data_IF_388802221572
#
_entry.id   IF_388802221572
#
_cell.length_a   1.000
_cell.length_b   1.000
_cell.length_c   1.000
_cell.angle_alpha   90.00
_cell.angle_beta   90.00
_cell.angle_gamma   90.00
#
_symmetry.space_group_name_H-M   'P 1'
#
loop_
_entity.id
_entity.type
_entity.pdbx_description
1 polymer ?
#
# COMPACT_ATOMS: atom_id res chain seq x y z
N UNK A 1 0.05 -11.40 -3.15
CA UNK A 1 0.76 -12.20 -3.69
C UNK A 1 -0.21 -12.84 -4.38
N UNK A 2 -0.86 -13.59 -4.72
CA UNK A 2 -1.95 -14.80 -5.36
C UNK A 2 -2.00 -14.47 -6.56
N UNK A 3 -2.29 -13.22 -6.73
CA UNK A 3 -2.94 -12.31 -7.78
C UNK A 3 -1.56 -12.44 -8.79
N UNK A 4 -0.23 -11.62 -8.22
CA UNK A 4 1.41 -11.43 -9.16
C UNK A 4 1.67 -12.69 -9.43
N UNK A 5 1.59 -14.04 -8.75
CA UNK A 5 1.73 -15.43 -8.91
C UNK A 5 1.19 -16.05 -10.33
N UNK A 6 -0.44 -15.79 -10.28
CA UNK A 6 -1.16 -16.16 -11.63
C UNK A 6 -0.77 -15.97 -13.24
N UNK A 7 -0.56 -14.48 -12.66
CA UNK A 7 -0.18 -12.98 -13.76
C UNK A 7 1.04 -13.70 -14.15
N UNK A 8 1.74 -13.39 -13.59
CA UNK A 8 3.37 -14.32 -13.65
C UNK A 8 3.68 -15.80 -14.23
N UNK A 9 2.70 -16.68 -13.73
CA UNK A 9 2.81 -18.00 -14.00
C UNK A 9 2.12 -18.03 -15.86
N UNK A 10 0.79 -17.13 -15.99
CA UNK A 10 0.12 -16.97 -17.14
C UNK A 10 1.19 -16.58 -17.89
N UNK A 11 2.22 -15.48 -17.76
CA UNK A 11 3.17 -14.90 -18.53
C UNK A 11 4.74 -15.14 -19.05
N UNK A 12 4.72 -16.03 -18.18
CA UNK A 12 6.01 -17.37 -17.91
C UNK A 12 7.00 -16.34 -17.86
N UNK A 13 6.84 -15.36 -16.53
CA UNK A 13 7.84 -14.48 -15.76
C UNK A 13 8.08 -15.32 -14.54
N UNK A 14 9.22 -14.63 -13.82
CA UNK A 14 9.79 -15.12 -12.31
C UNK A 14 8.74 -14.95 -11.41
N UNK A 15 8.04 -16.29 -10.92
CA UNK A 15 6.85 -16.34 -9.57
C UNK A 15 7.33 -16.06 -8.56
N UNK A 16 8.92 -16.73 -8.37
CA UNK A 16 9.28 -15.89 -6.91
C UNK A 16 9.86 -14.71 -6.70
N UNK A 17 9.97 -13.97 -8.20
CA UNK A 17 10.47 -11.99 -7.77
C UNK A 17 8.98 -12.13 -7.61
N UNK A 18 8.27 -11.90 -8.38
CA UNK A 18 6.74 -11.31 -8.01
C UNK A 18 6.55 -11.25 -6.77
N UNK A 19 6.05 -12.71 -6.19
CA UNK A 19 6.06 -13.36 -4.74
C UNK A 19 6.61 -12.26 -3.75
N UNK A 20 7.84 -11.97 -3.78
CA UNK A 20 8.66 -11.56 -3.26
C UNK A 20 8.69 -9.96 -3.06
N UNK A 21 8.46 -9.59 -4.28
CA UNK A 21 7.66 -8.20 -4.07
C UNK A 21 6.79 -7.75 -3.83
N UNK A 22 5.60 -8.96 -3.69
CA UNK A 22 4.25 -8.81 -3.21
C UNK A 22 4.26 -8.85 -1.59
N UNK A 23 5.08 -9.54 -1.22
CA UNK A 23 5.06 -9.65 0.29
C UNK A 23 6.04 -8.72 0.68
N UNK A 24 6.57 -8.09 0.33
CA UNK A 24 7.79 -6.48 0.65
C UNK A 24 7.09 -5.89 0.41
N UNK A 25 6.23 -5.21 -0.25
CA UNK A 25 5.69 -4.02 -0.89
C UNK A 25 5.26 -2.81 0.42
N UNK A 26 4.44 -3.32 1.21
CA UNK A 26 3.48 -3.20 2.14
C UNK A 26 4.10 -3.12 3.75
N UNK A 27 5.61 -3.47 3.93
CA UNK A 27 6.04 -3.64 4.93
C UNK A 27 5.88 -2.06 5.82
N UNK A 28 6.25 -1.21 5.20
CA UNK A 28 6.23 0.25 5.85
C UNK A 28 4.74 0.82 5.84
N UNK A 29 3.89 0.19 5.37
CA UNK A 29 2.28 0.91 5.93
C UNK A 29 2.35 1.39 7.47
N UNK A 30 1.88 2.82 8.25
CA UNK A 30 2.10 3.44 9.16
C UNK A 30 0.57 2.46 9.75
N UNK A 31 0.27 2.64 11.10
CA UNK A 31 -0.72 2.30 11.60
C UNK A 31 -2.22 2.97 11.48
N UNK A 32 -3.15 2.96 10.89
CA UNK A 32 -4.35 3.37 10.65
C UNK A 32 -3.90 3.81 9.12
N UNK A 33 -3.62 3.05 8.46
CA UNK A 33 -3.19 3.35 7.00
C UNK A 33 -2.92 4.54 6.48
N UNK A 34 -3.65 5.39 5.34
CA UNK A 34 -3.58 6.43 4.58
C UNK A 34 -3.30 7.42 5.71
N UNK A 35 -4.73 7.56 6.53
CA UNK A 35 -4.14 8.32 7.60
C UNK A 35 -2.49 8.76 8.71
N UNK A 36 -2.21 7.40 8.52
CA UNK A 36 -1.23 7.49 9.18
C UNK A 36 0.22 7.96 8.42
N UNK A 37 0.29 7.35 7.08
CA UNK A 37 1.01 8.14 6.14
C UNK A 37 1.00 9.85 6.23
N UNK A 38 -0.11 10.16 6.02
CA UNK A 38 -0.59 11.63 5.82
C UNK A 38 0.09 12.30 6.89
N UNK A 39 -0.23 11.53 8.08
CA UNK A 39 0.06 12.81 9.13
C UNK A 39 1.58 12.21 9.97
N UNK A 40 2.45 11.17 9.38
CA UNK A 40 3.31 10.81 9.36
C UNK A 40 4.31 12.04 8.44
N UNK A 41 3.55 12.29 6.79
CA UNK A 41 4.49 12.94 5.76
C UNK A 41 4.48 14.57 6.66
N UNK A 42 3.28 14.79 7.12
CA UNK A 42 3.14 16.30 7.46
C UNK A 42 3.72 16.60 8.84
N UNK A 43 4.37 15.89 9.97
CA UNK A 43 4.98 15.39 11.26
C UNK A 43 6.84 15.79 10.84
N UNK A 44 7.16 14.68 10.25
CA UNK A 44 8.11 14.88 9.78
C UNK A 44 8.77 15.32 8.32
N UNK A 45 9.95 16.61 8.81
CA UNK A 45 10.34 17.31 7.76
C UNK A 45 10.92 16.79 6.32
N UNK A 46 11.74 15.39 6.38
CA UNK A 46 12.20 14.50 5.44
C UNK A 46 10.67 13.90 4.38
N UNK A 47 9.47 14.35 5.12
CA UNK A 47 8.44 13.53 4.32
C UNK A 47 8.72 11.99 4.33
N UNK A 48 7.42 11.61 4.44
CA UNK A 48 6.91 9.87 4.77
C UNK A 48 6.19 9.43 3.15
N UNK A 49 6.35 8.60 3.06
CA UNK A 49 6.03 7.56 2.07
C UNK A 49 6.40 6.34 2.12
N UNK A 50 5.04 5.29 2.32
CA UNK A 50 5.14 3.92 2.89
C UNK A 50 6.42 2.84 2.17
N UNK A 51 6.07 3.37 0.55
CA UNK A 51 7.13 2.04 -0.15
C UNK A 51 8.80 2.56 0.51
N UNK A 52 8.74 3.94 0.38
CA UNK A 52 10.36 4.24 0.71
C UNK A 52 10.68 3.68 2.24
N UNK A 53 9.49 3.76 3.06
CA UNK A 53 9.71 3.01 4.42
C UNK A 53 9.70 1.41 4.19
N UNK A 54 9.10 0.63 3.44
CA UNK A 54 9.11 -0.88 3.08
C UNK A 54 10.44 -1.07 2.66
N UNK A 55 11.04 -0.02 1.91
CA UNK A 55 12.74 -0.47 1.58
C UNK A 55 13.74 0.02 2.50
N UNK A 56 13.02 1.07 3.19
CA UNK A 56 14.22 1.03 3.96
C UNK A 56 13.74 0.08 5.79
N UNK A 57 12.75 -0.49 5.89
CA UNK A 57 12.35 -2.04 6.39
C UNK A 57 13.36 -3.11 6.05
N UNK A 58 13.75 -3.30 5.01
CA UNK A 58 14.20 -4.30 4.34
C UNK A 58 15.60 -4.52 4.02
N UNK A 59 16.08 -2.71 4.21
CA UNK A 59 17.50 -2.67 3.65
C UNK A 59 18.16 -2.32 5.06
N UNK A 60 17.44 -1.99 6.30
CA UNK A 60 18.31 -1.24 7.48
C UNK A 60 17.30 -1.77 8.71
N UNK A 61 15.86 -1.78 8.92
CA UNK A 61 15.48 -1.86 10.17
C UNK A 61 15.40 -3.83 10.69
N UNK A 62 14.70 -4.17 10.00
CA UNK A 62 15.06 -5.50 9.69
C UNK A 62 16.38 -6.48 10.40
N UNK A 63 16.53 -7.57 11.50
CA UNK A 63 17.68 -7.97 11.93
C UNK A 63 18.35 -7.10 12.82
N UNK A 64 17.78 -6.31 13.59
CA UNK A 64 18.67 -5.49 14.60
C UNK A 64 19.70 -4.49 13.42
N UNK A 65 18.97 -3.82 13.02
CA UNK A 65 19.72 -2.90 11.64
C UNK A 65 20.63 -3.27 10.92
N UNK A 66 20.44 -4.62 10.32
CA UNK A 66 21.30 -5.30 9.46
C UNK A 66 20.49 -5.56 7.93
N UNK A 67 19.50 -5.04 8.01
CA UNK A 67 18.10 -4.91 6.80
C UNK A 67 18.01 -7.20 6.43
N UNK A 68 17.30 -7.05 5.35
CA UNK A 68 17.57 -8.58 5.08
C UNK A 68 18.44 -9.04 3.84
N UNK A 69 18.95 -7.88 3.53
CA UNK A 69 20.20 -8.05 2.16
C UNK A 69 19.04 -8.67 1.10
N UNK A 70 18.24 -8.47 0.62
CA UNK A 70 17.18 -8.94 -0.48
C UNK A 70 17.83 -8.72 -1.43
N UNK A 71 17.93 -8.82 -2.88
CA UNK A 71 18.35 -8.95 -4.39
C UNK A 71 17.90 -7.56 -4.58
N UNK A 72 17.90 -6.68 -5.27
CA UNK A 72 18.24 -5.13 -6.24
C UNK A 72 16.65 -5.29 -6.94
N UNK A 73 16.18 -6.15 -7.57
CA UNK A 73 15.07 -6.51 -8.20
C UNK A 73 13.85 -6.35 -7.63
N UNK A 74 14.11 -7.27 -6.12
CA UNK A 74 13.15 -7.50 -5.12
C UNK A 74 12.98 -5.88 -4.34
N UNK A 75 13.91 -5.63 -4.26
CA UNK A 75 13.99 -3.76 -3.58
C UNK A 75 13.77 -2.89 -4.66
N UNK A 76 13.81 -2.99 -6.25
CA UNK A 76 13.28 -1.90 -7.13
C UNK A 76 11.96 -1.88 -7.25
N UNK A 77 11.60 -3.74 -6.97
CA UNK A 77 9.77 -3.42 -7.17
C UNK A 77 9.18 -2.83 -5.91
N UNK A 78 9.46 -3.60 -4.52
CA UNK A 78 8.94 -2.58 -3.27
C UNK A 78 9.41 -1.74 -3.40
N UNK A 79 10.42 -0.42 -3.95
CA UNK A 79 9.84 1.11 -3.87
C UNK A 79 9.61 1.62 -5.02
N UNK A 80 9.21 1.01 -6.23
CA UNK A 80 8.19 1.44 -7.30
C UNK A 80 6.93 0.87 -7.66
N UNK A 81 6.54 0.52 -6.27
CA UNK A 81 5.30 -0.65 -6.62
C UNK A 81 3.83 0.68 -5.93
N UNK A 82 3.96 1.83 -5.61
CA UNK A 82 3.24 2.40 -5.21
C UNK A 82 3.08 3.87 -6.72
N UNK A 83 1.25 4.48 -6.04
CA UNK A 83 0.44 4.22 -6.51
C UNK A 83 0.46 6.45 -7.52
N UNK A 84 0.46 6.81 -8.91
CA UNK A 84 0.07 7.72 -8.97
C UNK A 84 -1.36 8.31 -8.61
N UNK A 85 -2.11 9.28 -8.49
CA UNK A 85 -3.76 9.65 -8.04
C UNK A 85 -4.16 9.56 -9.29
N UNK A 86 -3.74 9.61 -10.50
CA UNK A 86 -4.95 9.94 -11.47
C UNK A 86 -4.76 9.02 -12.45
N UNK A 87 -3.56 7.75 -12.74
CA UNK A 87 -4.02 6.55 -13.81
C UNK A 87 -3.41 5.66 -13.21
N UNK A 88 -3.92 4.49 -13.57
CA UNK A 88 -3.66 3.05 -12.85
C UNK A 88 -1.81 2.56 -14.15
N UNK A 89 -2.23 3.43 -15.21
CA UNK A 89 -1.06 3.24 -16.34
C UNK A 89 -0.35 4.91 -16.32
N UNK A 90 -0.03 5.65 -15.43
CA UNK A 90 0.41 6.89 -16.02
C UNK A 90 2.12 6.69 -15.91
N UNK A 91 2.63 8.08 -16.10
CA UNK A 91 3.63 8.26 -16.24
C UNK A 91 4.91 7.30 -15.31
N UNK A 92 4.74 7.25 -14.02
CA UNK A 92 5.40 6.09 -13.01
C UNK A 92 5.04 4.82 -13.22
N UNK A 93 4.37 4.51 -14.47
CA UNK A 93 4.47 3.27 -14.87
C UNK A 93 5.25 2.37 -15.60
N UNK A 94 5.86 3.29 -16.70
CA UNK A 94 7.41 3.00 -17.30
C UNK A 94 8.93 2.89 -16.69
N UNK A 95 8.77 3.57 -15.33
CA UNK A 95 9.51 3.66 -14.16
C UNK A 95 10.20 2.29 -13.74
N UNK A 96 9.24 1.10 -13.63
CA UNK A 96 9.49 -0.04 -13.29
C UNK A 96 10.29 -0.61 -14.68
N UNK A 97 11.67 -1.48 -13.50
CA UNK A 97 12.68 -1.91 -13.95
C UNK A 97 12.40 -3.46 -14.22
N UNK A 98 11.22 -3.78 -13.56
CA UNK A 98 11.44 -5.71 -14.40
C UNK A 98 9.99 -5.47 -14.53
N UNK A 99 9.36 -6.69 -15.50
CA UNK A 99 7.79 -7.22 -15.65
C UNK A 99 7.19 -7.86 -14.15
N UNK A 100 7.91 -8.45 -13.74
CA UNK A 100 7.17 -8.69 -12.34
C UNK A 100 6.93 -7.62 -11.44
N UNK A 101 7.84 -6.54 -11.09
CA UNK A 101 7.61 -5.40 -10.65
C UNK A 101 6.27 -4.57 -11.18
N UNK A 102 6.15 -4.19 -12.67
CA UNK A 102 4.77 -3.84 -12.87
C UNK A 102 3.52 -5.05 -12.50
N UNK A 103 3.59 -6.26 -12.93
CA UNK A 103 2.54 -7.14 -12.41
C UNK A 103 2.35 -7.02 -11.24
N UNK A 104 3.37 -6.77 -9.84
CA UNK A 104 3.08 -6.57 -8.63
C UNK A 104 2.35 -5.05 -8.74
N UNK A 105 2.30 -4.38 -9.46
CA UNK A 105 1.44 -2.92 -9.41
C UNK A 105 -0.01 -3.05 -9.70
N UNK A 106 -0.18 -3.82 -10.53
CA UNK A 106 -0.98 -4.02 -11.47
C UNK A 106 -2.08 -5.32 -10.60
N UNK A 107 -1.28 -6.17 -9.84
CA UNK A 107 -1.87 -6.68 -8.39
C UNK A 107 -2.37 -6.72 -7.62
N UNK A 108 -1.89 -5.50 -6.96
CA UNK A 108 -2.62 -5.02 -6.16
C UNK A 108 -3.14 -4.06 -6.09
N UNK A 109 -3.06 -3.05 -7.58
CA UNK A 109 -4.71 -2.42 -8.19
C UNK A 109 -5.94 -3.42 -8.07
N UNK A 110 -5.41 -4.82 -8.40
CA UNK A 110 -6.72 -5.95 -8.53
C UNK A 110 -6.82 -5.89 -7.10
N UNK A 111 -6.48 -6.21 -5.92
CA UNK A 111 -6.37 -6.20 -4.94
C UNK A 111 -7.38 -5.49 -4.23
N UNK A 112 -6.75 -4.44 -4.26
CA UNK A 112 -7.57 -3.05 -3.32
C UNK A 112 -9.07 -2.95 -4.01
N UNK A 113 -8.98 -2.62 -4.78
CA UNK A 113 -10.33 -2.52 -5.79
C UNK A 113 -11.42 -3.59 -5.09
N UNK A 114 -11.05 -5.13 -5.26
CA UNK A 114 -11.80 -5.82 -4.69
C UNK A 114 -11.86 -6.28 -3.38
N UNK A 115 -10.97 -5.57 -2.96
CA UNK A 115 -11.05 -5.79 -0.95
C UNK A 115 -12.12 -4.75 -0.88
N UNK A 116 -11.85 -3.42 -1.19
CA UNK A 116 -12.51 -2.76 -0.46
C UNK A 116 -14.31 -2.26 -1.04
N UNK A 117 -14.33 -2.88 -2.33
CA UNK A 117 -15.48 -2.99 -2.60
C UNK A 117 -16.23 -3.86 -1.82
N UNK A 118 -15.59 -5.01 -1.27
CA UNK A 118 -15.91 -6.02 -0.01
C UNK A 118 -16.03 -5.26 1.14
N UNK A 119 -15.18 -4.79 2.19
CA UNK A 119 -15.22 -4.03 2.75
C UNK A 119 -16.24 -2.76 2.90
N UNK A 120 -16.36 -2.28 2.05
CA UNK A 120 -17.58 -0.94 1.76
C UNK A 120 -18.96 -1.72 2.64
N UNK A 121 -19.16 -2.61 1.62
CA UNK A 121 -20.49 -3.02 1.33
C UNK A 121 -20.83 -3.86 2.54
N UNK A 122 -20.14 -4.78 3.34
CA UNK A 122 -19.88 -5.28 4.62
C UNK A 122 -19.87 -4.03 5.89
N UNK A 123 -18.98 -2.77 5.76
CA UNK A 123 -19.56 -1.56 6.14
C UNK A 123 -20.45 -1.04 6.26
N UNK A 124 -21.54 -1.32 5.18
CA UNK A 124 -22.83 -0.79 5.00
C UNK A 124 -22.49 0.86 4.77
N UNK A 125 -21.03 0.88 4.22
CA UNK A 125 -20.92 2.72 3.64
C UNK A 125 -21.29 2.32 1.98
N UNK A 126 -21.55 1.35 0.93
CA UNK A 126 -22.29 1.61 -0.14
C UNK A 126 -22.77 0.09 0.34
N UNK A 127 -23.72 -0.21 -1.22
CA UNK A 127 -24.32 -1.63 -1.86
C UNK A 127 -23.80 -1.90 -2.76
N UNK A 128 -24.44 -3.00 -3.85
CA UNK A 128 -24.21 -3.31 -4.73
C UNK A 128 -24.11 -2.64 -5.66
N UNK A 129 -25.63 -1.95 -5.16
CA UNK A 129 -26.39 -1.06 -6.62
C UNK A 129 -25.73 -0.07 -6.79
N UNK A 130 -24.60 0.85 -6.04
CA UNK A 130 -24.03 1.70 -6.02
C UNK A 130 -22.97 1.89 -6.91
N UNK A 131 -22.26 0.57 -7.10
CA UNK A 131 -21.45 0.06 -8.32
C UNK A 131 -21.58 1.06 -9.34
N UNK A 132 -20.84 1.90 -9.98
CA UNK A 132 -20.75 2.23 -11.78
C UNK A 132 -21.12 0.77 -12.36
N UNK A 133 -22.68 1.01 -13.61
CA UNK A 133 -22.65 0.36 -14.35
C UNK A 133 -22.35 -0.30 -14.81
N UNK A 134 -21.23 0.46 -15.72
CA UNK A 134 -20.00 -0.20 -16.87
C UNK A 134 -19.46 -0.77 -16.34
N UNK A 135 -18.96 -0.55 -14.88
CA UNK A 135 -17.96 -1.69 -14.26
C UNK A 135 -18.48 -2.92 -13.65
N UNK A 136 -19.62 -3.25 -13.08
CA UNK A 136 -20.48 -4.09 -13.27
C UNK A 136 -20.67 -5.02 -14.99
N UNK A 137 -20.93 -4.20 -15.91
CA UNK A 137 -21.52 -5.01 -17.04
C UNK A 137 -20.22 -5.45 -17.50
N UNK A 138 -18.81 -5.21 -17.11
CA UNK A 138 -17.35 -5.38 -18.01
C UNK A 138 -16.86 -6.05 -17.02
N UNK A 139 -16.70 -6.06 -15.81
CA UNK A 139 -15.37 -6.77 -14.68
C UNK A 139 -16.52 -7.88 -14.11
N UNK A 140 -17.73 -7.57 -13.96
CA UNK A 140 -18.85 -8.42 -13.48
C UNK A 140 -19.43 -8.23 -11.98
N UNK A 141 -20.27 -9.31 -11.73
CA UNK A 141 -21.02 -8.95 -11.11
C UNK A 141 -20.13 -9.23 -9.11
N UNK A 142 -19.68 -10.52 -9.19
CA UNK A 142 -19.13 -11.13 -8.14
C UNK A 142 -17.75 -10.61 -7.72
N UNK A 143 -17.05 -10.69 -6.83
CA UNK A 143 -15.88 -10.47 -6.76
C UNK A 143 -15.07 -11.77 -7.45
N UNK A 144 -15.08 -13.00 -7.45
CA UNK A 144 -14.53 -13.55 -8.21
C UNK A 144 -14.75 -13.46 -9.92
N UNK A 145 -15.75 -13.02 -10.30
CA UNK A 145 -15.78 -12.30 -11.80
C UNK A 145 -14.59 -11.32 -11.93
N UNK A 146 -14.84 -10.06 -11.14
CA UNK A 146 -13.73 -9.41 -11.12
C UNK A 146 -12.90 -9.40 -11.17
N UNK A 147 -12.10 -10.14 -10.24
CA UNK A 147 -10.80 -10.44 -10.20
C UNK A 147 -10.60 -11.50 -11.42
N UNK A 148 -10.93 -12.90 -12.20
CA UNK A 148 -10.78 -13.18 -13.30
C UNK A 148 -10.72 -12.13 -14.69
N UNK A 149 -11.92 -11.81 -14.53
CA UNK A 149 -11.39 -10.64 -15.89
C UNK A 149 -10.82 -10.07 -15.87
N UNK A 150 -10.21 -9.36 -14.62
CA UNK A 150 -8.91 -8.55 -14.64
C UNK A 150 -8.02 -9.18 -15.32
N UNK A 151 -7.30 -10.08 -14.24
CA UNK A 151 -6.44 -11.12 -14.21
C UNK A 151 -6.28 -11.91 -15.84
N UNK A 152 -7.24 -12.00 -16.64
CA UNK A 152 -7.52 -12.59 -17.72
C UNK A 152 -7.20 -11.31 -18.96
N UNK A 153 -7.60 -10.24 -18.52
CA UNK A 153 -7.27 -9.13 -19.56
C UNK A 153 -6.22 -8.71 -19.14
N UNK A 154 -5.40 -8.63 -18.36
CA UNK A 154 -3.97 -7.99 -17.78
C UNK A 154 -2.87 -9.43 -18.50
N UNK A 155 -3.38 -10.68 -18.85
CA UNK A 155 -2.62 -11.96 -19.65
C UNK A 155 -2.74 -11.71 -20.88
N UNK A 156 -3.88 -11.36 -21.70
CA UNK A 156 -4.23 -11.37 -23.17
C UNK A 156 -3.61 -10.31 -23.49
N UNK A 157 -3.38 -9.03 -22.69
CA UNK A 157 -2.82 -7.68 -23.15
C UNK A 157 -1.35 -7.84 -22.95
N UNK A 158 -0.66 -8.50 -22.29
CA UNK A 158 0.39 -8.31 -22.09
C UNK A 158 1.26 -9.60 -22.45
N UNK A 159 1.04 -10.62 -22.83
CA UNK A 159 1.29 -11.96 -23.47
C UNK A 159 2.56 -11.19 -24.72
N UNK A 160 3.49 -12.00 -24.81
CA UNK A 160 4.72 -11.32 -25.50
C UNK A 160 4.92 -9.92 -25.67
N UNK A 161 5.16 -9.61 -24.46
CA UNK A 161 5.10 -7.76 -25.02
C UNK A 161 5.71 -7.30 -23.99
N UNK A 162 6.83 -6.42 -24.43
CA UNK A 162 8.11 -5.68 -22.99
C UNK A 162 7.48 -5.01 -22.31
N UNK A 163 5.64 -5.16 -21.95
CA UNK A 163 5.14 -4.02 -21.25
C UNK A 163 3.90 -4.19 -20.78
N UNK A 164 3.23 -4.88 -19.30
CA UNK A 164 2.83 -5.20 -18.73
C UNK A 164 1.35 -3.72 -18.66
N UNK A 165 -0.04 -4.77 -19.27
CA UNK A 165 -1.11 -3.57 -19.58
C UNK A 165 -1.94 -4.27 -19.76
N UNK A 166 -3.23 -3.36 -19.44
CA UNK A 166 -4.92 -3.43 -19.81
C UNK A 166 -5.48 -3.27 -21.00
N UNK A 167 -6.68 -3.99 -21.60
CA UNK A 167 -7.62 -3.52 -22.96
C UNK A 167 -7.55 -1.83 -22.44
N UNK A 168 -7.91 -0.90 -23.21
CA UNK A 168 -8.21 0.31 -22.62
C UNK A 168 -9.51 0.33 -22.31
N UNK A 169 -10.70 -0.85 -22.31
CA UNK A 169 -12.08 -0.65 -22.06
C UNK A 169 -12.03 -1.07 -20.43
N UNK A 170 -11.24 -2.37 -20.02
CA UNK A 170 -10.67 -2.07 -18.57
C UNK A 170 -9.91 -1.77 -17.98
N UNK A 171 -9.23 -1.09 -18.48
CA UNK A 171 -8.60 0.15 -17.86
C UNK A 171 -9.08 1.12 -17.65
N UNK A 172 -10.07 1.57 -18.41
CA UNK A 172 -11.37 3.14 -17.95
C UNK A 172 -11.99 2.47 -16.60
N UNK A 173 -12.68 1.44 -16.93
CA UNK A 173 -13.88 0.86 -15.94
C UNK A 173 -12.71 0.78 -14.64
N UNK A 174 -11.56 0.33 -14.28
CA UNK A 174 -10.85 0.23 -13.29
C UNK A 174 -10.80 1.28 -12.33
N UNK A 175 -10.18 2.42 -13.42
CA UNK A 175 -9.87 3.53 -13.20
C UNK A 175 -11.09 4.04 -12.28
N UNK A 176 -12.06 3.73 -13.65
CA UNK A 176 -13.63 4.37 -12.72
C UNK A 176 -13.82 4.22 -11.78
N UNK A 177 -13.97 2.98 -11.08
CA UNK A 177 -14.04 1.90 -10.29
C UNK A 177 -13.50 2.22 -8.97
N UNK A 178 -12.02 2.62 -8.92
CA UNK A 178 -10.88 3.04 -7.94
C UNK A 178 -11.55 4.58 -7.33
N UNK A 179 -11.95 6.14 -8.53
CA UNK A 179 -12.29 6.78 -8.63
C UNK A 179 -13.66 6.55 -8.28
N UNK A 180 -14.87 5.75 -7.57
CA UNK A 180 -15.62 5.91 -7.65
C UNK A 180 -15.58 5.39 -5.67
N UNK A 181 -14.47 4.50 -5.46
CA UNK A 181 -14.43 4.16 -4.23
C UNK A 181 -13.57 4.65 -3.49
N UNK A 182 -12.71 5.61 -4.00
CA UNK A 182 -12.02 7.14 -3.34
C UNK A 182 -13.13 8.20 -2.95
N UNK A 183 -14.38 8.04 -3.55
CA UNK A 183 -14.90 9.21 -3.28
C UNK A 183 -16.26 8.76 -2.32
N UNK A 184 -16.58 7.59 -2.46
CA UNK A 184 -17.59 7.12 -1.55
C UNK A 184 -17.06 6.07 -0.37
N UNK A 185 -16.15 6.03 -0.16
CA UNK A 185 -15.67 5.08 1.00
C UNK A 185 -14.11 6.02 1.41
N UNK A 186 -13.21 6.35 0.73
CA UNK A 186 -11.91 6.85 0.97
C UNK A 186 -12.17 8.35 1.54
N UNK A 187 -12.92 9.04 0.44
CA UNK A 187 -12.94 10.48 1.18
C UNK A 187 -13.81 11.03 2.38
N UNK A 188 -15.17 10.21 2.35
CA UNK A 188 -15.41 10.72 3.96
C UNK A 188 -15.22 9.49 5.14
N UNK A 189 -14.50 8.47 4.81
CA UNK A 189 -13.45 7.70 5.90
C UNK A 189 -12.97 9.18 6.69
N UNK A 190 -11.90 9.92 5.98
CA UNK A 190 -11.24 10.80 6.82
C UNK A 190 -11.65 11.98 7.32
N UNK A 191 -12.82 12.43 7.20
CA UNK A 191 -13.91 12.91 8.29
C UNK A 191 -14.17 12.52 9.74
N UNK A 192 -14.08 11.02 10.00
CA UNK A 192 -14.69 10.46 11.15
C UNK A 192 -14.18 10.46 12.21
N UNK A 193 -14.55 10.46 13.37
CA UNK A 193 -14.45 10.52 15.02
C UNK A 193 -12.81 9.85 15.17
N UNK A 194 -12.64 8.11 14.37
CA UNK A 194 -11.72 7.76 14.10
C UNK A 194 -10.68 7.74 13.34
N UNK A 195 -10.53 8.48 12.67
CA UNK A 195 -9.90 9.21 11.79
C UNK A 195 -9.13 10.43 12.90
N UNK A 196 -9.71 11.14 13.11
CA UNK A 196 -9.89 12.23 14.03
C UNK A 196 -8.73 11.49 15.36
N UNK A 197 -9.07 10.50 15.86
CA UNK A 197 -8.73 9.73 16.79
C UNK A 197 -7.38 9.02 16.81
N UNK A 198 -6.76 8.62 15.54
CA UNK A 198 -5.63 8.37 14.70
C UNK A 198 -4.93 9.49 14.54
N UNK A 199 -5.16 10.63 14.21
CA UNK A 199 -4.66 11.38 14.18
C UNK A 199 -3.72 12.33 15.12
N UNK A 200 -4.43 12.09 16.57
CA UNK A 200 -4.67 13.02 17.60
C UNK A 200 -3.27 11.58 18.20
N UNK A 201 -3.48 10.50 18.11
CA UNK A 201 -2.56 9.07 18.79
C UNK A 201 -1.29 9.71 18.06
N UNK A 202 -1.31 9.63 16.77
CA UNK A 202 -0.03 10.00 16.35
C UNK A 202 0.85 11.49 16.19
N UNK A 203 -0.08 12.56 16.83
CA UNK A 203 0.46 13.63 17.21
C UNK A 203 1.67 13.74 17.96
N UNK A 204 0.09 12.88 19.16
CA UNK A 204 1.31 12.59 20.67
C UNK A 204 2.48 11.57 20.67
N UNK A 205 2.18 10.73 20.18
CA UNK A 205 3.85 9.59 19.87
C UNK A 205 4.82 10.22 19.26
N UNK A 206 4.34 11.42 18.13
CA UNK A 206 5.64 11.74 17.58
C UNK A 206 6.08 13.04 18.75
N UNK A 207 5.36 13.56 19.04
CA UNK A 207 5.94 14.39 19.84
C UNK A 207 6.14 13.87 21.02
N UNK A 208 5.77 12.99 21.71
CA UNK A 208 6.71 12.55 23.01
C UNK A 208 8.23 11.87 22.77
N UNK A 209 7.93 11.09 21.58
CA UNK A 209 9.41 10.80 21.48
C UNK A 209 10.32 11.15 20.87
N UNK A 210 10.30 12.24 20.62
CA UNK A 210 10.86 13.12 19.61
C UNK A 210 11.49 14.30 21.35
N UNK A 211 10.64 14.19 22.16
CA UNK A 211 11.39 14.64 23.62
C UNK A 211 11.53 13.37 24.60
N UNK A 212 11.57 12.47 24.49
CA UNK A 212 12.00 11.30 25.08
C UNK A 212 12.31 9.86 24.40
N UNK A 213 13.71 10.47 23.91
CA UNK A 213 14.49 9.49 22.97
C UNK A 213 15.20 8.03 23.60
N UNK A 214 14.98 8.32 25.01
CA UNK A 214 15.76 7.48 25.76
C UNK A 214 14.40 6.21 26.31
N UNK A 215 13.42 6.87 25.68
CA UNK A 215 11.93 5.83 25.81
C UNK A 215 12.00 5.03 24.39
N UNK A 216 12.79 5.20 23.25
CA UNK A 216 13.03 4.67 22.09
C UNK A 216 13.15 3.02 22.27
N UNK A 217 12.64 2.20 21.68
CA UNK A 217 13.31 1.33 21.65
C UNK A 217 14.72 0.68 21.11
N UNK A 218 15.62 -0.19 22.31
CA UNK A 218 16.99 -0.37 21.53
C UNK A 218 16.99 -0.08 20.24
N UNK A 219 15.90 -1.12 19.52
CA UNK A 219 16.12 -1.26 18.12
C UNK A 219 16.70 0.01 17.05
N UNK A 220 15.53 0.69 17.95
CA UNK A 220 15.01 2.28 16.83
C UNK A 220 16.83 3.07 17.26
N UNK A 221 16.74 3.29 18.55
CA UNK A 221 17.74 3.93 19.25
C UNK A 221 19.52 4.03 18.91
N UNK A 222 19.71 2.85 18.45
CA UNK A 222 21.26 2.68 18.16
C UNK A 222 21.55 2.90 16.77
N UNK A 223 20.13 3.12 15.76
CA UNK A 223 20.37 3.39 14.57
C UNK A 223 21.41 4.93 14.35
N UNK A 224 22.03 5.32 13.35
CA UNK A 224 22.76 6.30 13.11
C UNK A 224 21.80 7.37 12.13
N UNK A 225 21.53 7.63 12.78
CA UNK A 225 19.84 9.03 12.09
C UNK A 225 19.95 10.17 13.00
N UNK A 226 18.89 10.59 12.59
CA UNK A 226 17.88 11.64 13.18
C UNK A 226 17.34 11.18 14.66
N UNK A 227 16.83 11.90 15.37
CA UNK A 227 16.38 11.37 16.24
C UNK A 227 14.68 12.05 15.78
N UNK A 228 14.00 12.34 14.95
CA UNK A 228 13.02 12.46 13.84
C UNK A 228 12.69 11.04 13.24
N UNK A 229 13.77 10.80 12.53
CA UNK A 229 13.84 9.30 11.56
C UNK A 229 13.09 8.54 12.43
N UNK A 230 14.30 8.43 13.58
CA UNK A 230 14.40 6.92 14.44
C UNK A 230 13.00 7.17 15.39
N UNK A 231 11.84 8.28 15.59
CA UNK A 231 10.91 8.62 15.79
C UNK A 231 9.81 7.81 14.61
N UNK A 232 10.36 8.32 13.67
CA UNK A 232 8.84 7.86 12.58
C UNK A 232 9.07 6.10 12.36
N UNK A 233 10.40 5.92 12.47
CA UNK A 233 11.01 4.43 11.85
C UNK A 233 10.48 3.37 13.41
N UNK A 234 9.91 3.97 14.57
CA UNK A 234 9.39 3.45 15.25
C UNK A 234 7.90 3.45 15.25
N UNK A 235 7.20 4.63 15.40
CA UNK A 235 6.03 4.99 15.46
C UNK A 235 5.22 4.10 13.48
N UNK A 236 6.10 3.89 12.26
CA UNK A 236 5.53 2.96 11.53
C UNK A 236 5.11 1.85 11.38
N UNK A 237 6.63 1.32 12.45
CA UNK A 237 6.04 -0.59 13.18
C UNK A 237 5.16 -0.71 13.82
N UNK A 238 4.56 0.36 14.19
CA UNK A 238 3.60 -0.10 15.20
C UNK A 238 2.11 -0.74 14.45
N UNK A 239 1.17 -1.74 15.35
CA UNK A 239 0.23 -1.67 14.95
C UNK A 239 -0.62 -0.75 15.40
N UNK A 240 -2.35 -0.55 14.66
CA UNK A 240 -3.23 0.22 15.26
C UNK A 240 -3.10 -0.04 17.11
N UNK A 241 -3.63 -1.53 17.36
CA UNK A 241 -3.77 -1.85 18.48
C UNK A 241 -2.80 -1.28 19.68
N UNK A 242 -1.39 -1.61 19.40
CA UNK A 242 -0.51 -0.93 20.06
C UNK A 242 -0.04 0.36 20.12
N UNK A 243 -0.35 1.84 19.45
CA UNK A 243 -0.17 2.41 18.74
C UNK A 243 -1.30 3.27 19.81
N UNK A 244 -2.60 2.91 19.57
CA UNK A 244 -3.59 3.12 20.59
C UNK A 244 -3.56 3.21 22.42
N UNK A 245 -3.07 2.07 22.60
CA UNK A 245 -2.58 1.72 23.64
C UNK A 245 -1.42 2.34 24.65
N UNK A 246 -0.33 2.35 23.70
CA UNK A 246 0.67 3.10 23.95
C UNK A 246 0.27 4.91 24.39
N UNK A 247 -0.45 5.36 23.60
CA UNK A 247 -0.92 6.79 23.38
C UNK A 247 -1.70 7.29 24.98
N UNK A 248 -2.70 6.03 25.00
CA UNK A 248 -3.49 6.20 26.32
C UNK A 248 -2.72 5.96 27.66
N UNK A 249 -1.27 5.09 27.61
CA UNK A 249 -0.47 4.88 28.47
C UNK A 249 0.34 6.45 29.22
N UNK A 250 0.75 6.90 28.04
CA UNK A 250 1.25 8.21 27.93
C UNK A 250 0.46 9.52 28.13
N UNK A 251 -0.72 9.54 28.44
CA UNK A 251 -1.99 10.54 28.35
C UNK A 251 -1.97 10.80 29.89
N UNK A 252 -1.72 9.57 30.49
CA UNK A 252 -2.04 9.29 32.27
C UNK A 252 -1.08 9.77 33.30
#
# INVERSE_FOLDING_TARGET
SQIARTISRALNLNEDLSEAIALGHDLGHTPFGHIGEEVLNELYPGGFRHNEQSLRVVDLLEKDGQGLNLTWEVRDGILKHSKGEADILGEEWEDMSTLEGQVCKLADIIAYVNHDIGDAIRAGIISENDLPEQAVKILGHTHSQRINTLVCDVVNCSWAKPIISMSPEVLRVTNSLRQFLFDKVYNPSLATKEAAKARKTLHLLYSYFLKHEDKLPPEFASLDDTGERKVVDYIAGMTDQYALRLAEEISQ
#
